data_IF_884787474128
#
_entry.id   IF_884787474128
#
_cell.length_a   1.000
_cell.length_b   1.000
_cell.length_c   1.000
_cell.angle_alpha   90.00
_cell.angle_beta   90.00
_cell.angle_gamma   90.00
#
_symmetry.space_group_name_H-M   'P 1'
#
loop_
_entity.id
_entity.type
_entity.pdbx_description
1 polymer ?
#
# COMPACT_ATOMS: atom_id res chain seq x y z
N UNK A 1 17.49 -4.85 12.98
CA UNK A 1 18.41 -3.80 12.42
C UNK A 1 17.43 -2.34 12.88
N UNK A 2 17.96 -1.21 13.65
CA UNK A 2 17.09 -0.56 14.07
C UNK A 2 16.91 0.40 12.63
N UNK A 3 15.07 0.90 13.13
CA UNK A 3 14.87 1.65 11.70
C UNK A 3 15.36 3.06 12.26
N UNK A 4 15.51 3.89 10.98
CA UNK A 4 15.42 4.72 11.16
C UNK A 4 14.43 5.82 11.43
N UNK A 5 15.29 6.88 12.48
CA UNK A 5 14.58 7.90 12.99
C UNK A 5 13.61 8.44 12.88
N UNK A 6 13.92 8.96 11.27
CA UNK A 6 12.99 9.84 10.12
C UNK A 6 11.77 9.69 9.85
N UNK A 7 11.57 7.89 9.94
CA UNK A 7 10.36 7.41 9.59
C UNK A 7 9.12 7.57 10.48
N UNK A 8 9.80 7.63 12.03
CA UNK A 8 9.08 7.72 13.07
C UNK A 8 8.84 9.04 13.38
N UNK A 9 9.70 9.73 13.12
CA UNK A 9 9.66 11.41 13.30
C UNK A 9 8.66 12.10 12.46
N UNK A 10 8.53 11.51 11.12
CA UNK A 10 7.43 12.29 10.11
C UNK A 10 6.20 11.39 10.55
N UNK A 11 5.94 10.05 10.71
CA UNK A 11 4.71 9.79 11.72
C UNK A 11 3.94 10.62 12.82
N UNK A 12 5.24 11.07 13.37
CA UNK A 12 4.49 11.40 14.83
C UNK A 12 4.17 13.20 14.29
N UNK A 13 4.75 13.27 13.62
CA UNK A 13 4.79 14.90 13.38
C UNK A 13 3.62 15.26 12.32
N UNK A 14 3.05 13.89 11.28
CA UNK A 14 1.60 13.72 10.45
C UNK A 14 0.74 14.07 11.50
N UNK A 15 0.94 13.19 12.46
CA UNK A 15 -0.73 12.74 13.28
C UNK A 15 -0.52 14.29 14.17
N UNK A 16 0.50 14.34 14.47
CA UNK A 16 -0.02 15.70 15.53
C UNK A 16 0.18 16.68 14.80
N UNK A 17 0.16 17.21 13.57
CA UNK A 17 -0.34 18.09 12.75
C UNK A 17 -1.63 18.10 11.70
N UNK A 18 -2.01 16.71 11.80
CA UNK A 18 -3.18 16.60 10.85
C UNK A 18 -3.01 16.39 9.80
N UNK A 19 -1.80 16.16 9.32
CA UNK A 19 -1.08 16.11 8.10
C UNK A 19 -0.66 14.74 7.33
N UNK A 20 -1.66 14.16 6.02
CA UNK A 20 -1.33 13.05 5.67
C UNK A 20 0.08 12.94 5.43
N UNK A 21 0.61 11.73 5.52
CA UNK A 21 2.11 11.33 5.22
C UNK A 21 2.22 10.25 4.10
N UNK A 22 3.08 9.98 3.10
CA UNK A 22 3.14 9.75 1.81
C UNK A 22 4.20 8.75 1.77
N UNK A 23 4.45 7.43 2.04
CA UNK A 23 5.86 6.39 1.81
C UNK A 23 5.64 5.61 0.37
N UNK A 24 6.81 5.77 -0.54
CA UNK A 24 6.84 4.83 -1.43
C UNK A 24 7.70 3.50 -0.69
N UNK A 25 7.35 2.30 -0.89
CA UNK A 25 8.21 1.15 -0.62
C UNK A 25 8.01 0.66 -1.96
N UNK A 26 9.85 0.50 -2.41
CA UNK A 26 10.32 -0.35 -3.20
C UNK A 26 11.03 -1.97 -2.94
N UNK A 27 10.54 -2.76 -3.54
CA UNK A 27 10.76 -4.09 -2.83
C UNK A 27 9.48 -5.44 -2.95
N UNK A 28 10.32 -6.63 -3.01
CA UNK A 28 9.37 -7.65 -3.20
C UNK A 28 8.78 -8.09 -1.21
N UNK A 29 9.26 -7.67 -0.45
CA UNK A 29 9.08 -7.75 0.76
C UNK A 29 8.26 -6.83 1.29
N UNK A 30 8.37 -5.40 0.53
CA UNK A 30 7.01 -4.27 0.85
C UNK A 30 5.70 -4.21 1.88
N UNK A 31 4.99 -5.80 1.79
CA UNK A 31 4.03 -6.39 2.36
C UNK A 31 4.13 -6.26 4.20
N UNK A 32 5.45 -6.88 4.72
CA UNK A 32 5.91 -6.88 5.99
C UNK A 32 6.20 -5.36 6.37
N UNK A 33 7.03 -4.68 5.44
CA UNK A 33 7.20 -3.02 5.88
C UNK A 33 6.00 -2.18 6.18
N UNK A 34 4.89 -2.83 5.09
CA UNK A 34 3.06 -2.01 5.78
C UNK A 34 3.15 -2.44 6.88
N UNK A 35 2.77 -3.75 7.34
CA UNK A 35 2.72 -3.76 8.48
C UNK A 35 3.57 -3.15 9.89
N UNK A 36 4.68 -3.11 9.50
CA UNK A 36 5.43 -2.09 10.37
C UNK A 36 5.75 -0.65 10.57
N UNK A 37 4.66 0.07 9.40
CA UNK A 37 4.65 1.09 9.28
C UNK A 37 3.22 1.24 10.14
N UNK A 38 2.12 0.17 9.73
CA UNK A 38 0.90 0.02 10.77
C UNK A 38 0.97 0.52 12.22
N UNK A 39 1.91 -0.41 12.62
CA UNK A 39 2.51 -0.44 13.91
C UNK A 39 2.70 0.84 14.51
N UNK A 40 4.00 1.60 13.39
CA UNK A 40 4.36 3.06 14.25
C UNK A 40 3.37 3.67 14.03
N UNK A 41 2.69 3.96 13.12
CA UNK A 41 1.29 4.64 13.00
C UNK A 41 0.46 3.98 14.83
N UNK A 42 0.19 3.22 14.64
CA UNK A 42 -1.24 2.68 15.87
C UNK A 42 -0.30 2.98 17.37
N UNK A 43 0.92 2.98 16.78
CA UNK A 43 2.11 3.72 18.37
C UNK A 43 1.63 5.32 18.39
N UNK A 44 1.57 5.88 17.69
CA UNK A 44 2.04 7.74 17.70
C UNK A 44 0.35 7.84 17.34
N UNK A 45 -0.67 7.16 17.27
CA UNK A 45 -1.98 7.47 17.23
C UNK A 45 -2.65 7.88 19.04
N UNK A 46 -3.22 8.80 19.14
CA UNK A 46 -3.87 8.35 21.04
C UNK A 46 -5.23 7.80 20.06
N UNK A 47 -5.90 7.70 19.83
CA UNK A 47 -7.12 7.55 19.05
C UNK A 47 -7.20 5.20 19.09
N UNK A 48 -8.41 5.10 18.97
CA UNK A 48 -8.19 3.44 18.46
C UNK A 48 -7.07 2.94 17.43
N UNK A 49 -7.17 1.94 16.89
CA UNK A 49 -6.37 1.34 16.17
C UNK A 49 -6.64 1.75 14.74
N UNK A 50 -5.62 2.21 13.90
CA UNK A 50 -6.54 3.11 12.68
C UNK A 50 -7.17 1.87 11.48
N UNK A 51 -7.89 1.74 11.43
CA UNK A 51 -8.92 1.07 10.10
C UNK A 51 -7.37 1.33 9.13
N UNK A 52 -7.37 0.72 8.09
CA UNK A 52 -6.61 0.02 6.69
C UNK A 52 -7.32 0.04 5.66
N UNK A 53 -7.51 0.69 4.62
CA UNK A 53 -8.19 0.15 2.89
C UNK A 53 -6.87 0.03 2.24
N UNK A 54 -7.03 -1.21 1.46
CA UNK A 54 -6.30 -1.35 0.32
C UNK A 54 -6.13 -1.90 -0.82
N UNK A 55 -5.89 -1.09 -1.73
CA UNK A 55 -6.20 -1.43 -3.01
C UNK A 55 -5.51 -2.19 -3.86
N UNK A 56 -5.82 -2.56 -4.51
CA UNK A 56 -5.32 -3.70 -5.72
C UNK A 56 -6.16 -4.11 -6.94
N UNK A 57 -4.87 -4.77 -7.64
CA UNK A 57 -5.80 -4.99 -9.32
C UNK A 57 -5.92 -6.54 -9.60
N UNK A 58 -4.96 -7.32 -9.38
CA UNK A 58 -4.88 -8.92 -9.87
C UNK A 58 -5.24 -9.84 -8.48
N UNK A 59 -3.97 -9.61 -7.72
CA UNK A 59 -3.71 -10.69 -6.66
C UNK A 59 -2.90 -10.26 -5.53
N UNK A 60 -3.77 -9.93 -4.31
CA UNK A 60 -3.04 -9.76 -3.23
C UNK A 60 -1.85 -10.56 -2.46
N UNK A 61 -1.77 -11.82 -3.00
CA UNK A 61 -0.58 -12.91 -2.61
C UNK A 61 -0.89 -13.32 -1.78
N UNK A 62 -1.96 -13.01 -0.75
CA UNK A 62 -2.76 -14.04 0.65
C UNK A 62 -4.00 -13.78 0.43
N UNK A 63 -4.57 -14.95 1.26
CA UNK A 63 -6.27 -14.81 1.20
C UNK A 63 -6.69 -13.69 2.32
N UNK A 64 -7.42 -12.92 1.30
CA UNK A 64 -8.35 -12.32 3.03
C UNK A 64 -9.05 -13.37 4.04
N UNK A 65 -9.81 -14.66 3.69
CA UNK A 65 -10.48 -15.03 4.03
C UNK A 65 -9.72 -15.52 5.51
N UNK A 66 -10.41 -15.41 6.68
CA UNK A 66 -9.56 -15.41 7.99
C UNK A 66 -9.52 -17.25 8.21
N UNK A 67 -10.41 -17.74 7.87
CA UNK A 67 -10.50 -19.22 8.20
C UNK A 67 -9.88 -20.41 7.70
N UNK A 68 -9.98 -19.52 6.11
CA UNK A 68 -8.78 -20.02 5.08
C UNK A 68 -7.36 -20.11 5.30
N UNK A 69 -7.03 -18.80 6.00
CA UNK A 69 -5.82 -18.91 6.86
C UNK A 69 -5.58 -19.47 7.95
N UNK A 70 -5.87 -19.30 8.75
CA UNK A 70 -6.12 -20.15 10.13
C UNK A 70 -6.10 -21.62 9.60
N UNK A 71 -6.57 -22.54 8.50
CA UNK A 71 -6.51 -23.60 7.83
C UNK A 71 -5.46 -23.68 7.53
N UNK A 72 -4.31 -22.84 6.85
CA UNK A 72 -3.37 -22.89 6.62
C UNK A 72 -2.31 -22.98 7.52
N UNK A 73 -2.72 -21.93 8.34
CA UNK A 73 -1.68 -21.97 9.36
C UNK A 73 -1.43 -23.58 10.02
N UNK A 74 -2.71 -23.83 10.77
CA UNK A 74 -2.39 -25.24 11.25
C UNK A 74 -1.95 -26.20 9.92
N UNK A 75 -2.51 -26.10 9.54
CA UNK A 75 -1.90 -27.67 8.56
C UNK A 75 -0.26 -27.84 8.07
N UNK A 76 0.37 -26.66 8.14
CA UNK A 76 1.93 -25.97 7.88
C UNK A 76 2.28 -26.28 9.49
N UNK A 77 1.92 -25.69 10.69
CA UNK A 77 2.13 -26.40 11.69
C UNK A 77 2.30 -28.03 11.87
N UNK A 78 1.01 -28.61 11.56
CA UNK A 78 1.22 -29.99 11.42
C UNK A 78 2.45 -30.27 10.75
N UNK A 79 2.68 -29.75 9.96
CA UNK A 79 4.04 -30.29 8.75
C UNK A 79 5.29 -30.30 9.14
N UNK A 80 5.48 -29.45 10.39
CA UNK A 80 6.28 -28.92 11.29
C UNK A 80 7.74 -27.75 10.34
N UNK A 81 6.33 -27.36 9.25
CA UNK A 81 7.55 -26.20 7.98
C UNK A 81 7.29 -24.89 9.11
N UNK A 82 6.61 -24.45 10.14
CA UNK A 82 6.68 -23.58 10.95
C UNK A 82 6.55 -24.08 12.36
N UNK A 83 7.12 -23.09 13.38
CA UNK A 83 7.31 -23.15 14.92
C UNK A 83 5.47 -22.55 15.30
N UNK A 84 5.40 -23.35 16.32
CA UNK A 84 3.83 -22.97 17.11
C UNK A 84 3.99 -20.94 17.60
N UNK A 85 5.18 -20.49 17.42
CA UNK A 85 5.71 -19.20 18.27
C UNK A 85 5.65 -17.82 17.07
N UNK A 86 6.33 -19.00 15.52
CA UNK A 86 6.95 -17.62 14.64
C UNK A 86 5.66 -17.48 13.77
N UNK A 87 4.84 -16.65 14.64
CA UNK A 87 3.85 -15.25 14.43
C UNK A 87 4.76 -14.62 13.44
N UNK A 88 4.79 -14.22 12.13
CA UNK A 88 5.30 -13.35 11.21
C UNK A 88 4.18 -12.12 11.39
N UNK A 89 5.00 -10.97 11.55
CA UNK A 89 4.46 -9.27 11.78
C UNK A 89 3.21 -9.05 11.27
N UNK A 90 3.46 -9.69 9.71
CA UNK A 90 2.61 -9.26 8.97
C UNK A 90 1.05 -10.02 9.01
N UNK A 91 0.84 -11.39 9.31
CA UNK A 91 0.40 -12.43 9.57
C UNK A 91 -0.62 -11.73 10.87
N UNK A 92 -0.19 -11.17 12.21
CA UNK A 92 -0.31 -10.59 13.10
C UNK A 92 -1.23 -8.89 13.05
N UNK A 93 -0.51 -8.49 12.14
CA UNK A 93 -1.16 -7.60 10.94
C UNK A 93 -2.80 -7.63 10.37
N UNK A 94 -2.51 -8.89 10.09
CA UNK A 94 -3.76 -8.55 8.73
C UNK A 94 -5.08 -9.28 9.72
N UNK A 95 -4.47 -9.83 10.94
CA UNK A 95 -5.58 -10.88 11.84
C UNK A 95 -6.05 -10.03 12.88
N UNK A 96 -5.57 -8.66 13.66
CA UNK A 96 -5.62 -7.62 14.29
C UNK A 96 -6.47 -6.46 13.77
N UNK A 97 -6.00 -5.98 12.48
CA UNK A 97 -6.53 -5.06 11.73
C UNK A 97 -7.62 -5.30 11.04
N UNK A 98 -8.48 -4.22 11.25
CA UNK A 98 -9.49 -3.47 10.01
C UNK A 98 -8.99 -3.57 8.81
N UNK A 99 -9.08 -4.40 7.63
CA UNK A 99 -8.56 -4.34 6.62
C UNK A 99 -9.70 -4.08 5.59
N UNK A 100 -10.22 -3.24 4.93
CA UNK A 100 -10.83 -2.74 3.61
C UNK A 100 -10.19 -3.44 2.11
N UNK A 101 -10.34 -4.46 1.79
CA UNK A 101 -9.97 -4.81 0.42
C UNK A 101 -10.94 -4.49 -0.41
N UNK A 102 -10.35 -3.58 -1.66
CA UNK A 102 -11.20 -2.93 -2.42
C UNK A 102 -10.16 -2.93 -3.88
N UNK A 103 -10.65 -3.48 -5.04
CA UNK A 103 -10.26 -3.95 -5.95
C UNK A 103 -10.13 -2.80 -6.69
N UNK A 104 -9.17 -1.68 -7.75
CA UNK A 104 -9.17 -0.90 -8.26
C UNK A 104 -10.32 -0.14 -9.32
N UNK A 105 -11.49 -1.14 -9.56
CA UNK A 105 -12.39 -0.87 -10.27
C UNK A 105 -13.39 -0.57 -9.51
N UNK A 106 -13.52 -1.04 -8.55
CA UNK A 106 -14.21 -0.61 -7.56
C UNK A 106 -14.09 0.83 -6.23
N UNK A 107 -12.89 1.59 -6.69
CA UNK A 107 -12.78 2.17 -6.02
C UNK A 107 -13.57 3.78 -5.64
N UNK A 108 -15.04 3.65 -6.50
CA UNK A 108 -16.07 3.89 -6.09
C UNK A 108 -16.88 3.98 -4.97
N UNK A 109 -17.10 2.83 -4.42
CA UNK A 109 -17.32 2.02 -3.46
C UNK A 109 -17.22 2.77 -2.04
N UNK A 110 -15.75 3.19 -1.78
CA UNK A 110 -15.17 3.48 -0.68
C UNK A 110 -15.21 4.89 -0.67
N UNK A 111 -16.10 5.59 -1.52
CA UNK A 111 -16.00 7.68 -1.28
C UNK A 111 -17.23 7.21 -0.36
N UNK A 112 -17.20 8.99 0.65
CA UNK A 112 -17.91 9.11 1.76
C UNK A 112 -17.35 7.95 3.37
N UNK A 113 -16.51 7.16 2.81
CA UNK A 113 -15.69 6.21 4.44
C UNK A 113 -14.17 7.00 4.02
N UNK A 114 -14.26 6.94 5.24
CA UNK A 114 -12.58 7.34 5.93
C UNK A 114 -11.78 6.59 6.26
N UNK A 115 -10.10 6.25 6.17
CA UNK A 115 -9.39 5.15 6.60
C UNK A 115 -8.35 5.96 7.35
N UNK A 116 -7.65 5.28 8.50
CA UNK A 116 -6.18 5.94 8.75
C UNK A 116 -5.16 5.26 8.09
N UNK A 117 -5.27 4.83 7.24
CA UNK A 117 -4.00 4.15 6.22
C UNK A 117 -5.13 3.27 4.96
N UNK A 118 -3.95 3.99 4.11
CA UNK A 118 -4.26 3.26 2.56
C UNK A 118 -3.26 2.57 1.90
N UNK A 119 -3.64 1.73 1.11
CA UNK A 119 -1.97 0.86 0.55
C UNK A 119 -2.78 0.71 -1.04
N UNK A 120 -1.59 1.14 -1.48
CA UNK A 120 -2.23 1.10 -3.08
C UNK A 120 -0.82 0.00 -3.59
N UNK A 121 -1.06 -1.29 -3.81
CA UNK A 121 -0.57 -1.76 -4.30
C UNK A 121 -0.51 -2.15 -5.99
N UNK A 122 0.91 -2.35 -6.72
CA UNK A 122 0.80 -2.30 -8.10
C UNK A 122 0.52 -1.01 -9.11
N UNK A 123 1.37 -0.07 -8.42
CA UNK A 123 1.57 1.24 -9.20
C UNK A 123 1.51 1.38 -10.36
N UNK A 124 1.66 0.46 -11.25
CA UNK A 124 1.16 0.22 -12.94
C UNK A 124 -0.17 0.54 -13.14
N UNK A 125 -1.21 0.32 -12.55
CA UNK A 125 -2.63 0.10 -12.44
C UNK A 125 -3.18 1.59 -11.93
N UNK A 126 -2.26 2.17 -11.12
CA UNK A 126 -3.35 3.18 -10.13
C UNK A 126 -3.35 4.21 -12.04
N UNK A 127 -4.82 4.93 -11.57
CA UNK A 127 -5.20 6.53 -12.70
C UNK A 127 -5.29 7.28 -11.68
N UNK A 128 -4.84 8.54 -11.98
CA UNK A 128 -4.55 10.35 -11.67
C UNK A 128 -6.03 10.00 -10.82
N UNK A 129 -7.16 9.68 -11.43
CA UNK A 129 -8.39 9.65 -10.63
C UNK A 129 -8.58 8.59 -9.43
N UNK A 130 -8.18 7.30 -9.87
CA UNK A 130 -7.61 6.33 -8.29
C UNK A 130 -6.91 6.63 -7.39
N UNK A 131 -5.57 7.66 -7.67
CA UNK A 131 -4.61 8.01 -6.33
C UNK A 131 -5.92 9.42 -6.14
N UNK A 132 -6.39 10.25 -6.67
CA UNK A 132 -7.23 10.98 -5.85
C UNK A 132 -8.05 10.49 -5.00
N UNK A 133 -9.12 9.64 -5.66
CA UNK A 133 -10.17 9.50 -4.65
C UNK A 133 -9.73 8.97 -3.49
N UNK A 134 -8.36 7.55 -3.12
CA UNK A 134 -8.21 6.56 -2.58
C UNK A 134 -7.25 8.02 -1.52
N UNK A 135 -6.60 8.75 -1.99
CA UNK A 135 -6.16 9.78 -1.04
C UNK A 135 -6.97 10.87 0.04
N UNK A 136 -8.23 11.27 -0.78
CA UNK A 136 -9.00 12.01 -0.20
C UNK A 136 -9.69 11.00 0.75
N UNK A 137 -10.11 9.70 0.73
CA UNK A 137 -10.10 8.70 1.84
C UNK A 137 -9.48 8.61 3.06
N UNK A 138 -8.63 8.76 2.81
CA UNK A 138 -7.41 9.19 4.11
C UNK A 138 -7.43 10.14 5.11
N UNK A 139 -7.56 10.11 6.05
CA UNK A 139 -7.88 11.38 7.30
C UNK A 139 -6.66 12.15 7.73
N UNK A 140 -6.45 12.65 8.40
CA UNK A 140 -5.19 13.78 8.75
C UNK A 140 -4.59 12.74 9.43
N UNK A 141 -3.32 12.90 10.08
CA UNK A 141 -2.52 12.63 10.19
C UNK A 141 -2.36 10.95 9.99
N UNK A 142 -3.00 10.72 8.86
CA UNK A 142 -3.20 8.88 8.51
C UNK A 142 -2.01 8.72 7.37
N UNK A 143 -1.93 7.66 6.77
CA UNK A 143 -0.83 7.16 5.91
C UNK A 143 -0.76 6.53 4.87
N UNK A 144 -0.27 6.61 4.02
CA UNK A 144 -0.89 6.51 1.81
C UNK A 144 0.49 5.88 1.66
N UNK A 145 0.25 4.58 1.41
CA UNK A 145 1.43 3.68 0.95
C UNK A 145 1.22 3.30 -0.35
N UNK A 146 2.22 3.47 -0.91
CA UNK A 146 2.40 3.27 -2.53
C UNK A 146 3.49 1.98 -2.39
N UNK A 147 3.05 0.66 -2.94
CA UNK A 147 4.13 -0.19 -3.10
C UNK A 147 4.32 -0.70 -4.07
N UNK A 148 5.70 -0.70 -4.99
CA UNK A 148 6.22 -0.99 -5.98
C UNK A 148 7.26 -2.49 -5.83
N UNK A 149 6.70 -3.24 -6.64
CA UNK A 149 7.26 -4.66 -6.46
C UNK A 149 8.37 -4.76 -7.40
N UNK A 150 8.64 -4.35 -8.27
CA UNK A 150 10.19 -4.37 -9.46
C UNK A 150 10.54 -3.22 -9.62
N UNK A 151 11.36 -3.25 -9.19
CA UNK A 151 12.29 -1.51 -9.73
C UNK A 151 14.03 -2.68 -9.66
N UNK A 152 14.21 -2.64 -11.26
CA UNK A 152 15.84 -2.29 -11.31
C UNK A 152 16.78 -1.01 -11.38
N UNK A 153 15.91 -0.19 -11.83
CA UNK A 153 16.38 1.28 -11.12
C UNK A 153 15.35 2.09 -10.93
N UNK A 154 15.41 3.27 -10.38
CA UNK A 154 14.73 4.72 -10.37
C UNK A 154 14.13 5.27 -11.59
N UNK A 155 14.76 5.00 -12.94
CA UNK A 155 15.02 5.53 -13.68
C UNK A 155 13.73 4.75 -14.69
N UNK A 156 13.58 3.11 -14.27
CA UNK A 156 12.78 2.89 -15.12
C UNK A 156 11.12 3.20 -14.34
N UNK A 157 11.10 3.71 -13.33
CA UNK A 157 9.70 4.06 -12.80
C UNK A 157 9.41 5.65 -13.46
N UNK A 158 10.17 6.14 -13.82
CA UNK A 158 10.27 7.29 -15.13
C UNK A 158 9.49 7.05 -16.43
N UNK A 159 10.20 5.80 -17.00
CA UNK A 159 9.89 5.23 -18.29
C UNK A 159 8.64 4.54 -18.14
N UNK A 160 7.73 4.11 -16.96
CA UNK A 160 7.00 3.24 -16.99
C UNK A 160 5.64 3.43 -17.58
N UNK A 161 5.01 2.66 -17.95
CA UNK A 161 3.82 2.55 -19.12
C UNK A 161 2.76 2.27 -18.30
N UNK A 162 1.81 3.59 -17.80
CA UNK A 162 0.74 3.07 -16.71
C UNK A 162 -0.33 2.60 -17.82
N UNK A 163 -1.75 1.55 -17.47
CA UNK A 163 -2.65 1.09 -18.60
C UNK A 163 -3.32 2.04 -19.03
N UNK A 164 -3.74 3.23 -18.68
CA UNK A 164 -4.04 4.26 -19.41
C UNK A 164 -3.47 4.75 -20.45
N UNK A 165 -2.28 4.70 -20.64
CA UNK A 165 -1.01 4.67 -22.08
C UNK A 165 -1.30 3.75 -22.89
N UNK A 166 -1.35 2.50 -22.62
CA UNK A 166 -1.79 0.90 -23.49
C UNK A 166 -3.19 1.51 -24.71
N UNK A 167 -4.14 2.55 -23.95
CA UNK A 167 -5.66 2.41 -24.77
C UNK A 167 -5.16 3.42 -25.48
N UNK A 168 -3.71 4.56 -25.74
CA UNK A 168 -3.53 5.56 -26.43
C UNK A 168 -2.60 5.03 -27.60
N UNK A 169 -2.37 3.54 -27.81
CA UNK A 169 -1.92 2.99 -28.55
C UNK A 169 -2.55 2.86 -29.66
N UNK A 170 -2.61 2.89 -31.02
CA UNK A 170 -3.00 3.12 -31.82
C UNK A 170 -2.40 2.26 -33.16
N UNK A 171 -2.55 1.98 -34.21
CA UNK A 171 -1.72 1.64 -35.27
C UNK A 171 -0.82 2.62 -36.10
N UNK A 172 -1.27 3.66 -36.03
CA UNK A 172 -0.52 5.04 -36.29
C UNK A 172 0.47 5.86 -35.03
N UNK A 173 -0.05 5.39 -34.02
CA UNK A 173 0.67 6.24 -33.14
C UNK A 173 0.88 5.36 -31.68
N UNK A 174 2.61 4.60 -32.28
CA UNK A 174 2.84 3.68 -31.26
C UNK A 174 4.02 4.46 -30.16
N UNK A 175 4.51 5.42 -30.30
CA UNK A 175 5.22 6.10 -29.44
C UNK A 175 4.35 6.95 -28.10
N UNK A 176 3.54 6.52 -27.17
CA UNK A 176 3.04 6.81 -25.46
C UNK A 176 4.14 7.43 -24.88
N UNK A 177 4.13 8.50 -24.95
CA UNK A 177 5.39 8.94 -23.50
C UNK A 177 4.63 8.99 -22.16
N UNK A 178 5.13 8.51 -21.47
CA UNK A 178 4.30 8.24 -19.74
C UNK A 178 4.64 9.90 -18.69
N UNK A 179 3.90 11.39 -19.42
CA UNK A 179 4.95 12.48 -19.34
C UNK A 179 3.89 12.20 -17.61
N UNK A 180 2.94 11.62 -17.20
CA UNK A 180 2.14 11.53 -16.13
C UNK A 180 3.22 10.77 -14.80
N UNK A 181 3.73 9.86 -15.26
CA UNK A 181 4.82 9.43 -14.54
C UNK A 181 6.16 9.77 -14.22
N UNK A 182 6.64 10.59 -15.19
CA UNK A 182 7.60 11.56 -14.68
C UNK A 182 7.50 12.45 -14.22
N UNK A 183 5.93 13.30 -14.44
CA UNK A 183 5.57 14.90 -13.39
C UNK A 183 5.54 13.85 -12.00
N UNK A 184 4.80 12.80 -11.96
CA UNK A 184 4.22 12.33 -10.56
C UNK A 184 5.79 12.39 -9.78
N UNK A 185 6.77 11.04 -9.89
CA UNK A 185 7.79 11.47 -9.53
C UNK A 185 8.49 12.60 -8.71
N UNK A 186 8.84 13.66 -9.81
CA UNK A 186 8.81 14.93 -10.00
C UNK A 186 8.61 15.63 -8.83
N UNK A 187 6.77 15.31 -8.69
CA UNK A 187 5.96 15.81 -7.48
C UNK A 187 5.81 15.17 -6.40
N UNK A 188 6.99 13.91 -6.17
CA UNK A 188 7.39 13.56 -5.12
C UNK A 188 8.62 13.48 -4.40
N UNK A 189 9.47 14.47 -4.70
CA UNK A 189 10.97 14.37 -5.02
C UNK A 189 10.84 15.92 -4.32
N UNK A 190 9.99 17.01 -4.60
CA UNK A 190 9.54 18.23 -4.28
C UNK A 190 8.92 18.70 -3.17
#
# INVERSE_FOLDING_TARGET
KKVDTRLRTLIENGVKKGHRSMFVIVGDRARDQVANLHYILSKATVAGRPSVLWCYNKDLGFTTHRKKRAAKLKRDIQRGIREVDDQNPFELFIACTEIRYCYYNETHKILGSTYGMCVLQDFEFLTPNLLARTIETVMGGGLIVVVLKSMNSLTQLYTMVMDVHKRFRTEAHQDVVARFNERFLLSLAT
#
